data_IF_468453411882
#
_entry.id   IF_468453411882
#
_cell.length_a   1.000
_cell.length_b   1.000
_cell.length_c   1.000
_cell.angle_alpha   90.00
_cell.angle_beta   90.00
_cell.angle_gamma   90.00
#
_symmetry.space_group_name_H-M   'P 1'
#
loop_
_entity.id
_entity.type
_entity.pdbx_description
1 polymer ?
#
# COMPACT_ATOMS: atom_id res chain seq x y z
N UNK A 1 -38.03 22.88 -0.75
CA UNK A 1 -37.66 22.67 0.74
C UNK A 1 -36.41 23.51 0.70
N UNK A 2 -35.28 22.42 0.30
CA UNK A 2 -34.02 22.88 0.60
C UNK A 2 -33.47 23.89 -0.53
N UNK A 3 -33.26 23.91 -1.64
CA UNK A 3 -33.33 25.15 -2.04
C UNK A 3 -33.87 26.72 -1.81
N UNK A 4 -35.06 26.53 -0.87
CA UNK A 4 -34.95 27.87 0.01
C UNK A 4 -34.08 27.74 1.13
N UNK A 5 -33.84 26.91 1.91
CA UNK A 5 -32.93 27.15 3.35
C UNK A 5 -31.98 27.15 3.39
N UNK A 6 -31.40 26.33 2.25
CA UNK A 6 -29.96 27.08 2.25
C UNK A 6 -29.23 28.20 1.75
N UNK A 7 -30.10 29.07 1.07
CA UNK A 7 -29.92 30.25 0.73
C UNK A 7 -29.99 31.51 1.75
N UNK A 8 -30.88 31.42 2.60
CA UNK A 8 -31.45 31.97 3.86
C UNK A 8 -30.30 31.67 5.23
N UNK A 9 -29.91 30.02 5.19
CA UNK A 9 -29.02 29.48 6.42
C UNK A 9 -27.40 30.36 6.15
N UNK A 10 -26.90 30.37 4.33
CA UNK A 10 -25.95 30.83 4.46
C UNK A 10 -25.87 32.76 4.29
N UNK A 11 -27.43 33.34 3.89
CA UNK A 11 -27.14 34.71 4.43
C UNK A 11 -27.27 35.22 5.85
N UNK A 12 -27.77 34.41 6.73
CA UNK A 12 -27.96 34.90 8.06
C UNK A 12 -26.55 34.91 8.44
N UNK A 13 -26.12 32.97 7.88
CA UNK A 13 -24.51 33.29 8.61
C UNK A 13 -23.23 33.69 8.25
N UNK A 14 -23.80 34.77 7.28
CA UNK A 14 -22.56 35.81 6.23
C UNK A 14 -21.83 34.89 5.72
N UNK A 15 -21.87 33.59 5.11
CA UNK A 15 -21.04 32.71 4.41
C UNK A 15 -20.82 33.53 3.28
N UNK A 16 -18.98 33.46 2.57
CA UNK A 16 -18.75 34.47 1.73
C UNK A 16 -19.10 33.78 0.55
N UNK A 17 -19.08 32.53 0.25
CA UNK A 17 -19.04 31.22 -0.42
C UNK A 17 -19.81 29.89 -0.48
N UNK A 18 -20.95 29.82 -1.04
CA UNK A 18 -21.81 28.78 -0.96
C UNK A 18 -21.30 27.42 -2.19
N UNK A 19 -20.55 26.40 -1.71
CA UNK A 19 -19.81 25.89 -2.24
C UNK A 19 -20.97 24.21 -2.76
N UNK A 20 -21.18 23.77 -3.75
CA UNK A 20 -21.98 23.02 -4.15
C UNK A 20 -21.19 22.28 -4.99
N UNK A 21 -22.27 20.62 -5.13
CA UNK A 21 -21.54 19.94 -6.44
C UNK A 21 -22.40 20.52 -7.57
N UNK A 22 -22.05 19.89 -9.04
CA UNK A 22 -22.73 20.38 -10.64
C UNK A 22 -23.75 20.08 -10.45
N UNK A 23 -24.79 19.05 -9.57
CA UNK A 23 -26.21 18.71 -9.92
C UNK A 23 -26.79 19.87 -9.35
N UNK A 24 -26.06 21.08 -8.71
CA UNK A 24 -27.36 22.57 -8.38
C UNK A 24 -26.52 23.29 -9.13
N UNK A 25 -25.79 23.46 -10.21
CA UNK A 25 -25.93 24.49 -11.10
C UNK A 25 -27.05 25.41 -11.94
N UNK A 26 -28.00 24.61 -12.12
CA UNK A 26 -29.36 24.51 -12.40
C UNK A 26 -30.32 25.40 -11.56
N UNK A 27 -29.80 25.02 -10.29
CA UNK A 27 -30.35 25.94 -9.26
C UNK A 27 -29.95 27.10 -8.72
N UNK A 28 -28.89 27.32 -9.70
CA UNK A 28 -28.17 28.73 -8.72
C UNK A 28 -29.28 30.14 -9.28
N UNK A 29 -29.72 29.88 -10.52
CA UNK A 29 -30.48 31.14 -10.68
C UNK A 29 -31.97 31.52 -9.35
N UNK A 30 -32.23 30.53 -9.27
CA UNK A 30 -33.27 30.51 -8.15
C UNK A 30 -32.90 30.62 -6.74
N UNK A 31 -31.74 30.35 -6.60
CA UNK A 31 -30.82 30.86 -5.09
C UNK A 31 -30.55 32.01 -5.07
N UNK A 32 -30.09 32.93 -6.43
CA UNK A 32 -29.63 34.02 -6.55
C UNK A 32 -31.09 35.06 -6.14
N UNK A 33 -32.21 34.58 -7.32
CA UNK A 33 -33.28 34.99 -7.07
C UNK A 33 -33.88 34.75 -5.73
N UNK A 34 -33.78 34.35 -5.16
CA UNK A 34 -34.80 34.14 -3.84
C UNK A 34 -33.91 35.40 -2.21
N UNK A 35 -32.67 35.34 -3.21
CA UNK A 35 -31.83 36.41 -1.90
C UNK A 35 -32.03 37.83 -3.00
N UNK A 36 -32.15 38.15 -3.75
CA UNK A 36 -32.60 39.54 -4.01
C UNK A 36 -33.82 39.92 -3.83
N UNK A 37 -34.75 38.61 -4.20
CA UNK A 37 -36.18 39.09 -3.91
C UNK A 37 -36.35 39.68 -2.40
N UNK A 38 -35.66 39.06 -1.55
CA UNK A 38 -35.56 39.17 -0.15
C UNK A 38 -34.72 40.70 0.58
N UNK A 39 -34.16 41.15 -0.74
CA UNK A 39 -32.97 41.83 -0.08
C UNK A 39 -32.03 41.86 1.15
N UNK A 40 -31.57 40.41 1.38
CA UNK A 40 -31.08 40.49 1.90
C UNK A 40 -29.31 39.98 1.76
N UNK A 41 -28.44 39.37 2.46
CA UNK A 41 -26.90 39.39 1.94
C UNK A 41 -26.42 37.91 1.23
N UNK A 42 -26.19 38.18 0.42
CA UNK A 42 -25.90 37.71 -0.84
C UNK A 42 -24.36 36.95 -1.23
N UNK A 43 -24.24 35.24 -0.66
CA UNK A 43 -23.25 34.65 -0.29
C UNK A 43 -22.98 34.41 -2.45
N UNK A 44 -21.45 34.05 -2.54
CA UNK A 44 -21.57 33.49 -4.33
C UNK A 44 -22.09 32.02 -4.40
N UNK A 45 -22.81 31.72 -4.69
CA UNK A 45 -22.70 30.15 -4.97
C UNK A 45 -21.43 29.28 -6.02
N UNK A 46 -20.87 29.02 -5.59
CA UNK A 46 -20.00 27.82 -6.51
C UNK A 46 -20.42 26.68 -7.08
N UNK A 47 -19.85 26.12 -8.24
CA UNK A 47 -19.84 24.62 -7.95
C UNK A 47 -18.65 24.01 -8.66
N UNK A 48 -18.69 22.18 -8.30
CA UNK A 48 -17.56 21.81 -8.99
C UNK A 48 -17.82 20.27 -9.23
N UNK A 49 -17.16 19.67 -9.97
CA UNK A 49 -17.23 18.17 -9.74
C UNK A 49 -16.97 17.22 -9.02
N UNK A 50 -17.76 16.72 -7.93
CA UNK A 50 -17.90 15.60 -7.46
C UNK A 50 -16.72 15.08 -8.20
N UNK A 51 -15.40 14.14 -6.52
CA UNK A 51 -14.26 12.81 -7.25
C UNK A 51 -15.29 11.63 -7.33
N UNK A 52 -14.73 11.24 -8.19
CA UNK A 52 -14.90 9.67 -8.56
C UNK A 52 -13.92 9.34 -9.20
N UNK A 53 -13.37 7.69 -8.77
CA UNK A 53 -12.22 7.10 -8.59
C UNK A 53 -12.58 6.01 -9.50
N UNK A 54 -11.87 5.64 -10.18
CA UNK A 54 -11.67 3.84 -10.66
C UNK A 54 -11.85 3.16 -9.14
N UNK A 55 -12.51 1.73 -9.81
CA UNK A 55 -12.55 0.73 -8.74
C UNK A 55 -13.40 1.27 -7.65
N UNK A 56 -13.95 2.15 -7.43
CA UNK A 56 -14.63 2.65 -6.38
C UNK A 56 -15.81 3.25 -6.87
N UNK A 57 -16.91 2.77 -5.27
CA UNK A 57 -18.33 3.40 -5.25
C UNK A 57 -17.93 4.73 -4.32
N UNK A 58 -18.39 5.86 -5.02
CA UNK A 58 -18.81 7.12 -4.39
C UNK A 58 -20.05 7.42 -3.41
N UNK A 59 -20.61 6.63 -3.88
CA UNK A 59 -22.16 7.32 -3.49
C UNK A 59 -22.70 6.11 -1.86
N UNK A 60 -22.81 7.25 -1.48
CA UNK A 60 -23.54 7.09 0.48
C UNK A 60 -24.74 5.81 0.03
N UNK A 61 -25.20 5.79 -0.44
CA UNK A 61 -26.54 4.86 -0.68
C UNK A 61 -25.97 3.20 -0.92
N UNK A 62 -24.86 3.26 -2.12
CA UNK A 62 -24.37 2.15 -2.25
C UNK A 62 -23.45 1.43 -1.09
N UNK A 63 -22.67 2.15 -0.50
CA UNK A 63 -21.85 2.21 0.73
C UNK A 63 -21.85 1.76 1.89
N UNK A 64 -23.89 2.16 2.19
CA UNK A 64 -24.51 1.71 3.01
C UNK A 64 -25.12 0.27 3.01
N UNK A 65 -25.04 0.25 1.84
CA UNK A 65 -25.52 -1.42 0.91
C UNK A 65 -24.21 -2.48 1.60
N UNK A 66 -22.91 -2.13 0.95
CA UNK A 66 -21.94 -3.05 1.26
C UNK A 66 -22.43 -3.08 2.56
N UNK A 67 -22.16 -1.90 3.67
CA UNK A 67 -21.94 -2.93 5.01
C UNK A 67 -23.22 -3.83 5.50
N UNK A 68 -24.47 -3.00 5.23
CA UNK A 68 -25.86 -3.26 5.62
C UNK A 68 -25.60 -5.07 5.49
N UNK A 69 -25.30 -5.50 3.89
CA UNK A 69 -25.52 -6.39 3.24
C UNK A 69 -23.78 -7.93 3.72
N UNK A 70 -23.06 -7.02 4.90
CA UNK A 70 -22.11 -7.86 5.29
C UNK A 70 -20.93 -7.74 4.22
N UNK A 71 -20.41 -7.20 3.02
CA UNK A 71 -19.30 -7.16 2.18
C UNK A 71 -18.19 -6.47 2.49
N UNK A 72 -18.56 -5.60 3.55
CA UNK A 72 -17.32 -4.85 4.23
C UNK A 72 -17.43 -4.78 5.76
N UNK A 73 -16.79 -5.23 6.64
CA UNK A 73 -16.73 -4.85 7.95
C UNK A 73 -17.33 -3.86 8.92
N UNK A 74 -17.47 -2.41 8.00
CA UNK A 74 -18.01 -1.41 8.62
C UNK A 74 -17.43 -0.29 7.93
N UNK A 75 -18.25 1.09 7.90
CA UNK A 75 -17.56 1.97 7.83
C UNK A 75 -15.97 2.25 7.40
N UNK A 76 -15.40 1.67 8.60
CA UNK A 76 -13.68 1.76 8.67
C UNK A 76 -12.83 1.18 8.29
N UNK A 77 -13.52 -0.26 7.07
CA UNK A 77 -13.43 -1.34 6.08
C UNK A 77 -12.42 -1.04 5.48
N UNK A 78 -11.03 -0.85 6.01
CA UNK A 78 -10.10 -0.46 4.65
C UNK A 78 -9.89 -0.50 3.29
N UNK A 79 -11.40 -1.41 2.83
CA UNK A 79 -11.31 -1.22 1.44
C UNK A 79 -12.46 -0.31 1.09
N UNK A 80 -12.86 0.47 2.10
CA UNK A 80 -14.28 1.60 1.90
C UNK A 80 -13.28 3.16 1.43
N UNK A 81 -13.86 3.62 0.63
CA UNK A 81 -13.26 5.01 0.44
C UNK A 81 -14.04 6.30 1.57
N UNK A 82 -14.09 5.93 2.67
CA UNK A 82 -14.10 6.76 3.89
C UNK A 82 -12.99 6.94 4.52
N UNK A 83 -12.90 8.41 4.80
CA UNK A 83 -11.80 8.88 5.52
C UNK A 83 -10.94 7.86 6.74
N UNK A 84 -12.33 6.96 7.69
CA UNK A 84 -12.06 6.26 8.34
C UNK A 84 -11.61 5.10 7.87
N UNK A 85 -11.72 4.52 6.75
CA UNK A 85 -11.39 3.40 5.87
C UNK A 85 -9.79 3.49 5.73
N UNK A 86 -9.88 4.68 4.91
CA UNK A 86 -8.71 4.91 4.29
C UNK A 86 -7.44 5.35 5.24
N UNK A 87 -8.26 5.75 6.67
CA UNK A 87 -7.31 5.97 7.76
C UNK A 87 -6.68 4.80 8.61
N UNK A 88 -7.69 4.08 8.69
CA UNK A 88 -7.24 2.68 9.16
C UNK A 88 -6.62 1.56 8.49
N UNK A 89 -6.44 1.57 6.97
CA UNK A 89 -5.31 1.46 5.67
C UNK A 89 -4.15 1.80 6.12
N UNK A 90 -3.65 2.94 6.48
CA UNK A 90 -2.77 3.57 6.90
C UNK A 90 -2.22 4.76 5.72
N UNK A 91 -3.73 5.33 5.55
CA UNK A 91 -3.06 6.21 4.55
C UNK A 91 -2.94 7.75 5.78
N UNK A 92 -2.32 8.93 5.01
CA UNK A 92 -1.93 9.91 5.57
C UNK A 92 -2.53 11.25 5.36
N UNK A 93 -2.70 12.12 6.02
CA UNK A 93 -3.58 12.96 5.66
C UNK A 93 -2.57 14.06 4.75
N UNK A 94 -1.66 14.15 4.66
CA UNK A 94 -0.51 14.87 3.68
C UNK A 94 -1.13 14.10 2.37
N UNK A 95 -1.06 12.57 2.29
CA UNK A 95 -0.94 11.81 0.98
C UNK A 95 -1.97 12.22 0.25
N UNK A 96 -3.14 12.27 0.88
CA UNK A 96 -4.69 12.94 0.50
C UNK A 96 -4.58 14.29 0.29
N UNK A 97 -4.15 15.00 0.55
CA UNK A 97 -4.04 16.64 0.59
C UNK A 97 -3.14 16.52 -0.89
N UNK A 98 -2.29 15.97 -0.65
CA UNK A 98 -1.33 15.96 -1.97
C UNK A 98 -2.51 15.63 -3.28
N UNK A 99 -2.71 14.10 -3.05
CA UNK A 99 -3.72 13.73 -4.15
C UNK A 99 -4.62 15.00 -4.24
N UNK A 100 -5.29 15.43 -3.42
CA UNK A 100 -6.26 16.73 -3.91
C UNK A 100 -5.54 17.58 -4.68
N UNK A 101 -4.34 18.07 -4.15
CA UNK A 101 -4.04 18.89 -5.23
C UNK A 101 -3.58 19.02 -6.52
N UNK A 102 -3.28 17.67 -6.30
CA UNK A 102 -2.64 17.14 -7.95
C UNK A 102 -3.65 17.26 -8.63
N UNK A 103 -4.95 16.36 -8.73
CA UNK A 103 -6.29 16.45 -9.74
C UNK A 103 -7.06 17.81 -9.57
N UNK A 104 -6.78 18.79 -8.44
CA UNK A 104 -7.62 20.08 -8.95
C UNK A 104 -8.73 19.69 -8.78
N UNK A 105 -9.20 21.29 -8.92
CA UNK A 105 -11.07 21.72 -9.07
C UNK A 105 -11.35 21.77 -10.63
N UNK A 106 -12.27 20.91 -10.80
CA UNK A 106 -12.69 21.14 -12.13
C UNK A 106 -14.26 21.19 -12.40
N UNK A 107 -15.42 21.42 -13.25
CA UNK A 107 -16.84 22.13 -13.76
C UNK A 107 -17.18 21.17 -14.63
N UNK A 108 -16.28 20.11 -14.93
CA UNK A 108 -16.77 18.68 -15.44
C UNK A 108 -16.21 17.65 -14.71
N UNK A 109 -17.48 16.69 -14.92
CA UNK A 109 -17.15 15.52 -14.35
C UNK A 109 -15.93 14.50 -14.69
N UNK A 110 -15.16 14.18 -13.93
CA UNK A 110 -14.26 12.73 -14.60
C UNK A 110 -14.01 11.56 -13.47
N UNK A 111 -13.47 10.90 -14.47
CA UNK A 111 -13.44 9.78 -12.93
C UNK A 111 -11.28 9.89 -13.34
N UNK A 112 -11.02 9.75 -12.22
CA UNK A 112 -9.42 9.90 -11.61
C UNK A 112 -9.24 8.21 -11.12
N UNK A 113 -8.14 7.90 -12.00
CA UNK A 113 -7.48 6.59 -11.42
C UNK A 113 -6.78 6.93 -10.05
N UNK A 114 -7.86 5.83 -9.12
CA UNK A 114 -6.90 5.31 -8.20
C UNK A 114 -5.32 5.39 -7.92
N UNK A 115 -4.98 4.69 -9.12
CA UNK A 115 -3.06 4.61 -9.20
C UNK A 115 -2.26 5.80 -8.84
N UNK A 116 -3.10 7.28 -8.72
CA UNK A 116 -2.75 8.14 -8.26
C UNK A 116 -2.79 8.62 -7.36
N UNK A 117 -3.19 8.16 -6.46
CA UNK A 117 -4.37 8.40 -4.99
C UNK A 117 -3.21 7.43 -4.35
N UNK A 118 -2.47 6.35 -4.90
CA UNK A 118 -1.68 5.03 -4.23
C UNK A 118 -0.35 5.57 -4.68
N UNK A 119 0.10 6.56 -5.47
CA UNK A 119 1.52 6.70 -5.92
C UNK A 119 1.66 8.48 -5.11
N UNK A 120 0.59 8.88 -4.43
CA UNK A 120 0.76 10.08 -3.28
C UNK A 120 0.56 9.38 -2.30
N UNK A 121 0.30 8.03 -1.39
CA UNK A 121 0.58 7.22 -0.63
C UNK A 121 2.26 7.14 -0.73
N UNK A 122 2.63 6.19 -1.66
CA UNK A 122 3.97 5.87 -1.51
C UNK A 122 5.00 6.91 -1.74
N UNK A 123 4.65 7.88 -2.40
CA UNK A 123 5.33 9.14 -2.20
C UNK A 123 5.71 9.53 -0.68
N UNK A 124 4.59 9.58 0.08
CA UNK A 124 4.73 10.09 1.52
C UNK A 124 5.11 9.47 2.42
N UNK A 125 4.59 8.20 1.97
CA UNK A 125 5.06 6.88 3.28
C UNK A 125 7.06 6.83 3.17
N UNK A 126 7.58 6.95 1.91
CA UNK A 126 9.07 6.47 1.18
C UNK A 126 9.87 7.62 2.03
N UNK A 127 9.01 8.38 2.24
CA UNK A 127 9.85 9.57 3.42
C UNK A 127 10.54 9.36 4.44
N UNK A 128 8.94 8.76 5.00
CA UNK A 128 8.65 9.01 6.84
C UNK A 128 8.14 7.41 7.18
N UNK A 129 8.12 6.33 6.18
CA UNK A 129 8.30 5.22 7.54
C UNK A 129 9.72 4.67 7.11
N UNK A 130 9.63 3.95 8.70
CA UNK A 130 11.00 3.11 8.93
C UNK A 130 10.63 1.92 8.08
N UNK A 131 12.24 1.44 7.45
CA UNK A 131 12.43 0.61 6.73
C UNK A 131 12.21 -0.88 8.21
N UNK A 132 11.40 -1.76 8.09
CA UNK A 132 11.67 -3.45 8.47
C UNK A 132 11.27 -4.55 7.95
N UNK A 133 11.88 -5.52 7.91
CA UNK A 133 11.89 -6.68 7.91
C UNK A 133 10.54 -7.77 8.41
N UNK A 134 9.71 -8.09 7.44
CA UNK A 134 8.73 -8.75 7.68
C UNK A 134 8.72 -10.06 6.91
N UNK A 135 8.03 -11.49 7.01
CA UNK A 135 7.78 -12.37 6.32
C UNK A 135 6.56 -12.70 6.44
N UNK A 136 6.02 -12.90 5.33
CA UNK A 136 4.65 -12.81 4.71
C UNK A 136 4.22 -14.57 4.82
N UNK A 137 4.59 -15.44 4.39
CA UNK A 137 4.83 -17.00 3.90
C UNK A 137 6.02 -17.36 4.07
N UNK A 138 6.18 -17.65 5.53
CA UNK A 138 7.71 -18.50 6.15
C UNK A 138 8.62 -19.80 5.37
N UNK A 139 9.19 -19.24 4.58
CA UNK A 139 10.08 -20.85 4.61
C UNK A 139 10.95 -20.34 5.57
N UNK A 140 11.16 -21.90 6.25
CA UNK A 140 12.28 -21.84 7.46
C UNK A 140 13.97 -22.30 6.95
N UNK A 141 15.11 -21.55 6.89
CA UNK A 141 16.16 -21.88 6.60
C UNK A 141 16.98 -22.18 7.61
N UNK A 142 17.78 -23.52 7.93
CA UNK A 142 18.91 -23.75 8.54
C UNK A 142 20.44 -23.10 8.60
N UNK A 143 20.78 -23.14 8.71
CA UNK A 143 22.27 -22.47 8.18
C UNK A 143 23.26 -23.29 9.01
N UNK A 144 23.60 -24.08 8.30
CA UNK A 144 24.48 -25.22 8.83
C UNK A 144 26.21 -24.92 9.40
N UNK A 145 26.26 -24.31 9.17
CA UNK A 145 28.06 -23.66 9.28
C UNK A 145 27.91 -22.52 10.50
N UNK A 146 26.67 -22.07 11.04
CA UNK A 146 26.35 -21.08 12.02
C UNK A 146 26.60 -21.96 12.93
N UNK A 147 26.60 -21.35 13.91
CA UNK A 147 26.66 -22.19 15.21
C UNK A 147 25.70 -21.56 16.08
N UNK A 148 25.38 -22.75 16.78
CA UNK A 148 23.95 -23.17 17.50
C UNK A 148 23.53 -21.78 18.61
N UNK A 149 24.38 -21.51 19.24
CA UNK A 149 23.85 -21.06 20.17
C UNK A 149 24.64 -19.34 19.98
N UNK A 150 24.56 -19.22 18.64
CA UNK A 150 25.21 -17.67 18.90
C UNK A 150 24.14 -16.97 18.27
N UNK A 151 23.26 -15.79 18.98
CA UNK A 151 23.15 -14.65 18.19
C UNK A 151 24.37 -13.02 17.85
N UNK A 152 23.96 -12.91 16.65
CA UNK A 152 24.74 -11.17 16.46
C UNK A 152 23.94 -10.80 16.21
N UNK A 153 23.86 -9.09 16.24
CA UNK A 153 23.11 -7.84 16.25
C UNK A 153 23.76 -7.60 14.57
N UNK A 154 22.94 -7.14 14.03
CA UNK A 154 23.51 -6.77 12.66
C UNK A 154 22.82 -5.02 12.63
N UNK A 155 23.34 -4.42 11.85
CA UNK A 155 22.47 -2.85 11.77
C UNK A 155 22.26 -2.74 9.93
N UNK A 156 20.68 -2.16 10.90
CA UNK A 156 19.62 -2.39 9.95
C UNK A 156 19.32 -0.56 9.66
N UNK A 157 19.93 -0.28 8.81
CA UNK A 157 19.07 1.40 8.07
C UNK A 157 17.57 1.69 8.25
N UNK A 158 17.06 2.57 8.92
CA UNK A 158 15.83 2.84 9.23
C UNK A 158 14.99 3.66 8.01
N UNK A 159 15.62 4.04 7.50
CA UNK A 159 15.31 4.75 6.06
C UNK A 159 16.33 5.80 5.24
N UNK A 160 16.38 5.08 4.10
CA UNK A 160 17.45 5.36 3.58
C UNK A 160 17.35 7.27 2.92
N UNK A 161 16.41 7.26 2.51
CA UNK A 161 15.93 8.77 2.26
C UNK A 161 16.34 9.63 3.74
N UNK A 162 16.05 9.22 5.07
CA UNK A 162 16.13 9.80 5.83
C UNK A 162 17.23 9.57 6.82
N UNK A 163 18.77 9.89 6.88
CA UNK A 163 19.50 9.57 7.44
C UNK A 163 19.71 9.28 9.17
N UNK A 164 18.04 11.02 9.58
CA UNK A 164 18.71 11.41 10.53
C UNK A 164 17.43 10.40 11.53
N UNK A 165 16.77 9.13 10.52
CA UNK A 165 16.41 8.12 11.63
C UNK A 165 17.61 6.75 11.95
N UNK A 166 18.30 6.94 11.58
CA UNK A 166 19.04 6.06 12.31
C UNK A 166 19.62 5.02 11.91
N UNK A 167 20.02 4.14 12.93
CA UNK A 167 19.60 2.82 12.57
C UNK A 167 19.23 2.05 13.70
N UNK A 168 18.99 0.43 13.59
CA UNK A 168 18.43 -0.45 14.36
C UNK A 168 19.10 -1.86 14.26
N UNK A 169 19.36 -2.21 15.49
CA UNK A 169 19.74 -3.54 15.46
C UNK A 169 18.77 -5.07 15.10
N UNK A 170 19.08 -5.47 14.65
CA UNK A 170 18.38 -6.84 13.68
C UNK A 170 18.88 -8.06 14.38
N UNK A 171 18.62 -9.20 15.34
CA UNK A 171 19.41 -10.38 15.36
C UNK A 171 19.77 -11.23 14.28
N UNK A 172 20.58 -12.37 14.29
CA UNK A 172 21.44 -12.94 13.16
C UNK A 172 20.96 -13.94 13.92
N UNK A 173 20.38 -15.05 13.74
CA UNK A 173 20.93 -16.35 14.14
C UNK A 173 21.07 -17.38 13.35
N UNK A 174 21.32 -19.05 13.66
CA UNK A 174 21.15 -20.02 12.94
C UNK A 174 20.19 -20.64 11.85
N UNK A 175 18.81 -20.13 12.69
CA UNK A 175 17.47 -20.26 12.06
C UNK A 175 16.92 -19.15 11.65
N UNK A 176 16.81 -19.25 10.02
CA UNK A 176 16.04 -17.93 9.73
C UNK A 176 14.51 -18.68 8.92
N UNK A 177 13.66 -17.06 8.76
CA UNK A 177 12.51 -17.33 7.70
C UNK A 177 13.13 -16.68 6.86
N UNK A 178 12.69 -16.82 5.44
CA UNK A 178 12.08 -16.05 4.76
C UNK A 178 11.25 -16.19 3.80
N UNK A 179 10.92 -15.83 2.49
CA UNK A 179 9.44 -15.86 2.04
C UNK A 179 9.56 -17.05 1.01
N UNK A 180 8.44 -17.82 0.91
CA UNK A 180 8.40 -18.69 0.21
C UNK A 180 8.91 -18.19 -1.45
N UNK A 181 8.47 -17.46 -1.63
CA UNK A 181 8.32 -17.30 -3.03
C UNK A 181 9.88 -16.63 -3.55
N UNK A 182 10.63 -16.66 -2.46
CA UNK A 182 12.37 -16.47 -2.64
C UNK A 182 13.04 -17.56 -2.83
N UNK A 183 12.89 -18.47 -2.77
CA UNK A 183 13.60 -19.69 -3.22
C UNK A 183 12.53 -20.41 -4.51
N UNK A 184 13.16 -21.44 -5.00
CA UNK A 184 12.54 -22.41 -5.87
C UNK A 184 13.83 -22.92 -6.84
N UNK A 185 12.97 -24.59 -6.50
CA UNK A 185 14.42 -25.91 -7.01
C UNK A 185 14.29 -25.74 -8.40
N UNK A 186 13.71 -24.87 -9.36
CA UNK A 186 13.58 -25.07 -10.98
C UNK A 186 13.66 -23.74 -11.32
N UNK A 187 15.19 -22.97 -11.10
CA UNK A 187 14.72 -21.31 -11.78
C UNK A 187 14.70 -21.62 -13.03
N UNK A 188 14.04 -20.24 -13.50
CA UNK A 188 13.93 -19.94 -14.46
C UNK A 188 15.52 -19.32 -14.66
N UNK A 189 15.48 -19.11 -15.95
CA UNK A 189 17.17 -18.08 -15.84
C UNK A 189 17.19 -16.64 -15.67
N UNK A 190 16.35 -16.17 -15.66
CA UNK A 190 16.20 -14.90 -14.88
C UNK A 190 15.42 -14.59 -13.42
N UNK A 191 15.70 -15.28 -13.07
CA UNK A 191 15.72 -15.80 -11.53
C UNK A 191 16.92 -15.70 -10.32
N UNK A 192 16.68 -14.15 -9.82
CA UNK A 192 17.78 -13.91 -9.20
C UNK A 192 17.44 -14.00 -7.47
N UNK A 193 16.97 -15.08 -7.06
CA UNK A 193 16.83 -15.23 -5.64
C UNK A 193 16.96 -16.63 -5.38
N UNK A 194 16.82 -17.24 -4.44
CA UNK A 194 17.56 -18.40 -3.87
C UNK A 194 17.28 -19.66 -4.56
N UNK A 195 17.89 -20.78 -4.90
CA UNK A 195 17.84 -21.79 -5.64
C UNK A 195 18.99 -23.09 -5.34
N UNK A 196 19.00 -24.36 -5.39
CA UNK A 196 19.69 -25.40 -5.12
C UNK A 196 21.30 -24.75 -5.71
N UNK A 197 22.48 -24.62 -5.50
CA UNK A 197 23.41 -24.00 -5.25
C UNK A 197 24.19 -22.74 -6.03
N UNK A 198 23.02 -22.06 -5.50
CA UNK A 198 22.68 -20.45 -5.52
C UNK A 198 23.19 -19.54 -4.90
N UNK A 199 23.77 -18.93 -4.67
CA UNK A 199 24.06 -18.14 -3.86
C UNK A 199 23.08 -16.17 -3.97
N UNK A 200 22.62 -16.34 -2.34
CA UNK A 200 22.23 -14.58 -2.57
C UNK A 200 22.32 -14.24 -1.03
N UNK A 201 22.14 -12.93 -1.20
CA UNK A 201 22.28 -11.74 -0.08
C UNK A 201 21.42 -11.36 0.77
N UNK A 202 21.51 -11.98 1.81
CA UNK A 202 20.24 -11.51 3.19
C UNK A 202 20.99 -9.83 3.08
N UNK A 203 19.69 -9.32 3.35
CA UNK A 203 19.70 -8.00 3.36
C UNK A 203 20.27 -7.80 4.73
N UNK A 204 21.21 -6.86 4.66
CA UNK A 204 22.38 -6.11 5.85
C UNK A 204 22.71 -7.22 6.41
N UNK A 205 23.27 -8.31 6.20
CA UNK A 205 23.28 -9.95 6.66
C UNK A 205 24.45 -10.16 5.86
N UNK A 206 24.61 -11.67 5.60
CA UNK A 206 25.50 -12.43 5.18
C UNK A 206 25.34 -12.93 3.47
N UNK A 207 25.96 -13.46 2.91
CA UNK A 207 25.86 -14.08 1.50
C UNK A 207 25.78 -15.72 1.89
N UNK A 208 24.02 -16.36 1.34
CA UNK A 208 24.01 -17.89 1.65
C UNK A 208 24.03 -18.34 0.40
N UNK A 209 24.18 -19.64 0.71
CA UNK A 209 24.24 -20.35 -0.47
C UNK A 209 23.59 -21.90 -0.25
N UNK A 210 22.05 -21.97 -1.00
CA UNK A 210 21.36 -22.77 -0.59
C UNK A 210 22.20 -24.36 -0.89
N UNK A 211 22.35 -25.78 -0.09
CA UNK A 211 23.03 -26.65 -0.65
C UNK A 211 21.96 -27.44 -0.85
N UNK A 212 20.84 -27.79 0.16
CA UNK A 212 19.46 -28.49 0.15
C UNK A 212 18.23 -28.42 0.22
N UNK A 213 17.00 -28.79 0.04
CA UNK A 213 15.46 -28.63 -0.13
C UNK A 213 14.99 -29.92 0.48
N UNK A 214 14.58 -29.46 1.94
CA UNK A 214 13.63 -30.62 2.50
C UNK A 214 12.81 -30.56 2.66
N UNK A 215 11.70 -31.64 1.88
CA UNK A 215 10.44 -31.98 1.61
C UNK A 215 9.92 -32.44 2.78
N UNK A 216 8.85 -32.06 3.21
CA UNK A 216 7.12 -32.64 3.44
C UNK A 216 7.31 -34.36 2.64
N UNK A 217 7.14 -35.30 3.43
CA UNK A 217 7.09 -36.53 2.80
C UNK A 217 5.93 -36.89 1.96
N UNK A 218 4.48 -35.77 3.03
CA UNK A 218 3.13 -36.52 2.18
C UNK A 218 2.66 -35.22 0.70
N UNK A 219 3.15 -34.27 1.65
CA UNK A 219 3.03 -32.78 0.26
C UNK A 219 3.95 -33.01 -0.66
N UNK A 220 5.04 -33.08 -0.87
CA UNK A 220 6.15 -33.14 -1.91
C UNK A 220 6.87 -31.78 -1.75
N UNK A 221 5.88 -30.72 -0.44
CA UNK A 221 6.46 -29.16 -0.63
C UNK A 221 7.80 -29.09 0.11
N UNK A 222 8.35 -28.40 -0.77
CA UNK A 222 9.45 -27.61 0.53
C UNK A 222 9.45 -26.91 1.77
N UNK A 223 9.47 -27.57 3.24
CA UNK A 223 9.46 -26.95 4.19
C UNK A 223 10.91 -26.48 4.94
N UNK A 224 11.50 -26.82 4.11
CA UNK A 224 12.90 -26.48 4.71
C UNK A 224 14.04 -26.28 4.08
N UNK A 225 15.00 -25.49 3.90
CA UNK A 225 16.01 -24.87 3.37
C UNK A 225 17.47 -25.40 4.10
N UNK A 226 18.50 -26.31 3.42
CA UNK A 226 19.66 -25.79 4.47
C UNK A 226 20.62 -25.35 3.84
N UNK A 227 21.62 -24.37 4.43
CA UNK A 227 22.16 -23.11 3.61
C UNK A 227 23.75 -23.35 4.58
N UNK A 228 24.49 -22.81 3.70
CA UNK A 228 26.12 -22.44 4.21
C UNK A 228 26.17 -20.73 3.93
N UNK A 229 26.74 -19.97 5.17
CA UNK A 229 26.81 -18.38 5.23
C UNK A 229 28.01 -18.32 4.97
N UNK A 230 28.76 -17.04 3.92
CA UNK A 230 29.91 -16.61 4.08
C UNK A 230 30.46 -16.21 5.13
N UNK A 231 31.28 -16.10 6.29
CA UNK A 231 31.80 -15.12 7.42
C UNK A 231 32.05 -14.14 7.14
N UNK A 232 32.45 -13.81 5.73
CA UNK A 232 33.65 -13.11 5.14
C UNK A 232 32.38 -11.72 4.93
N UNK A 233 31.24 -12.02 4.03
CA UNK A 233 30.43 -11.57 3.64
C UNK A 233 29.11 -9.98 4.98
N UNK A 234 29.43 -10.08 5.95
CA UNK A 234 29.11 -9.61 6.92
C UNK A 234 28.53 -8.02 6.60
N UNK A 235 27.83 -7.67 6.67
CA UNK A 235 26.99 -6.29 6.00
C UNK A 235 26.61 -6.41 3.86
N UNK A 236 27.17 -7.41 4.04
CA UNK A 236 26.65 -7.79 2.13
C UNK A 236 27.52 -7.64 1.40
N UNK A 237 28.16 -7.39 1.61
CA UNK A 237 29.77 -6.96 0.92
C UNK A 237 30.96 -8.18 0.38
N UNK A 238 31.31 -8.54 0.35
CA UNK A 238 32.60 -9.50 -0.10
C UNK A 238 33.86 -8.96 -0.85
N UNK A 239 35.09 -9.74 0.26
CA UNK A 239 36.68 -9.22 0.30
C UNK A 239 36.79 -9.54 -1.69
N UNK A 240 36.05 -10.69 -2.03
CA UNK A 240 37.03 -10.93 -3.40
C UNK A 240 36.03 -10.43 -4.29
N UNK A 241 35.13 -9.24 -4.28
CA UNK A 241 34.32 -8.21 -5.01
C UNK A 241 33.78 -9.06 -6.05
N UNK A 242 33.06 -10.24 -5.38
CA UNK A 242 31.73 -11.19 -6.25
C UNK A 242 30.45 -10.69 -6.03
N UNK A 243 29.83 -10.05 -7.61
CA UNK A 243 28.62 -9.33 -7.00
C UNK A 243 27.60 -10.63 -7.05
N UNK A 244 26.97 -10.72 -6.35
CA UNK A 244 25.17 -11.56 -5.60
C UNK A 244 24.31 -10.57 -5.81
N UNK A 245 23.76 -10.98 -7.62
CA UNK A 245 22.09 -10.41 -7.59
C UNK A 245 21.15 -10.15 -6.82
N UNK A 246 21.01 -10.96 -6.24
CA UNK A 246 19.79 -11.74 -5.80
C UNK A 246 20.09 -11.25 -4.38
N UNK A 247 19.18 -9.87 -3.69
CA UNK A 247 19.00 -9.94 -2.22
C UNK A 247 17.35 -10.32 -1.54
N UNK A 248 17.43 -11.13 -0.34
CA UNK A 248 16.49 -11.40 0.44
C UNK A 248 16.01 -10.63 1.29
N UNK A 249 15.18 -10.54 1.93
CA UNK A 249 14.79 -10.09 3.43
C UNK A 249 14.65 -11.31 4.12
N UNK A 250 14.62 -11.72 5.37
CA UNK A 250 14.67 -12.18 6.30
C UNK A 250 14.04 -11.91 8.23
N UNK A 251 13.74 -12.80 8.61
CA UNK A 251 13.90 -12.47 9.84
C UNK A 251 14.24 -13.75 10.71
N UNK A 252 14.92 -13.90 11.96
CA UNK A 252 15.52 -14.76 12.81
C UNK A 252 14.35 -15.46 13.12
N UNK A 253 14.65 -17.06 13.17
CA UNK A 253 13.55 -17.47 13.54
C UNK A 253 13.18 -17.70 15.46
N UNK A 254 14.26 -17.33 15.94
CA UNK A 254 14.27 -17.05 17.50
C UNK A 254 13.72 -16.00 18.04
N UNK A 255 13.21 -15.08 17.23
CA UNK A 255 13.66 -13.69 17.76
C UNK A 255 12.02 -12.92 17.58
N UNK A 256 11.76 -13.41 15.96
CA UNK A 256 10.51 -12.85 15.13
C UNK A 256 9.55 -13.22 15.90
N UNK A 257 8.48 -12.18 16.01
CA UNK A 257 7.50 -11.82 16.75
C UNK A 257 6.28 -12.58 15.93
N UNK A 258 5.22 -13.02 16.43
CA UNK A 258 4.36 -13.54 14.88
C UNK A 258 2.68 -12.46 15.20
N UNK A 259 2.92 -12.24 13.65
CA UNK A 259 1.94 -11.75 12.92
C UNK A 259 0.75 -11.75 12.27
N UNK A 260 -0.60 -11.22 12.02
CA UNK A 260 -1.34 -11.54 11.26
C UNK A 260 -0.91 -9.83 10.15
N UNK A 261 -1.32 -10.88 9.49
CA UNK A 261 -1.13 -9.55 8.10
C UNK A 261 -2.74 -9.77 7.34
N UNK A 262 -2.82 -8.35 6.73
CA UNK A 262 -4.43 -8.50 5.91
C UNK A 262 -3.61 -7.47 5.05
N UNK A 263 -3.79 -8.33 3.76
CA UNK A 263 -3.65 -7.88 2.36
C UNK A 263 -4.52 -7.30 1.23
N UNK A 264 -4.56 -5.93 1.96
CA UNK A 264 -5.82 -4.97 0.87
C UNK A 264 -5.98 -5.25 -0.46
N UNK A 265 -6.89 -5.21 -1.29
CA UNK A 265 -6.73 -5.00 -2.65
C UNK A 265 -7.95 -4.31 -3.15
N UNK A 266 -8.19 -3.90 -4.50
CA UNK A 266 -9.56 -3.05 -4.99
C UNK A 266 -10.72 -3.83 -4.52
N UNK A 267 -11.91 -3.12 -3.67
CA UNK A 267 -13.23 -3.67 -3.53
C UNK A 267 -13.62 -4.08 -4.79
N UNK A 268 -13.24 -3.96 -5.85
CA UNK A 268 -14.28 -4.29 -7.38
C UNK A 268 -12.74 -4.49 -8.42
N UNK A 269 -13.37 -5.33 -9.32
CA UNK A 269 -12.41 -5.95 -10.00
C UNK A 269 -12.64 -5.03 -11.62
N UNK A 270 -13.44 -4.20 -11.82
CA UNK A 270 -13.35 -3.25 -12.90
C UNK A 270 -13.11 -1.69 -12.45
N UNK A 271 -12.78 -1.18 -13.33
CA UNK A 271 -12.61 0.27 -13.33
C UNK A 271 -13.59 1.16 -13.04
N UNK A 272 -15.07 0.55 -13.52
CA UNK A 272 -16.25 1.28 -13.10
C UNK A 272 -17.42 0.09 -12.64
N UNK A 273 -17.18 0.25 -11.22
CA UNK A 273 -18.37 -0.86 -10.88
C UNK A 273 -19.69 -0.86 -11.41
N UNK A 274 -20.17 -0.16 -12.39
CA UNK A 274 -21.68 0.05 -12.94
C UNK A 274 -21.28 -0.64 -13.93
N UNK A 275 -20.28 -0.84 -14.82
CA UNK A 275 -20.53 -1.33 -15.63
C UNK A 275 -20.74 -2.98 -15.89
N UNK A 276 -21.67 -3.56 -15.54
CA UNK A 276 -22.24 -4.38 -15.09
C UNK A 276 -23.11 -5.39 -16.35
N UNK A 277 -23.71 -6.51 -16.53
CA UNK A 277 -24.59 -6.91 -17.34
C UNK A 277 -25.71 -6.50 -17.51
N UNK A 278 -26.83 -6.45 -18.33
CA UNK A 278 -28.13 -6.22 -18.35
C UNK A 278 -28.80 -6.66 -17.12
N UNK A 279 -29.47 -6.10 -16.08
CA UNK A 279 -30.66 -6.70 -15.02
C UNK A 279 -29.01 -7.21 -13.71
N UNK A 280 -27.98 -6.92 -13.85
CA UNK A 280 -27.06 -7.41 -12.52
C UNK A 280 -26.95 -5.13 -11.68
N UNK A 281 -26.48 -5.72 -10.47
CA UNK A 281 -26.30 -4.50 -9.99
C UNK A 281 -24.38 -4.25 -9.73
N UNK A 282 -23.71 -3.13 -9.11
CA UNK A 282 -22.84 -2.87 -8.97
C UNK A 282 -21.58 -4.00 -8.09
N UNK A 283 -22.66 -4.84 -7.55
CA UNK A 283 -22.14 -6.27 -6.55
C UNK A 283 -21.48 -7.21 -7.23
N UNK A 284 -22.17 -7.17 -8.59
CA UNK A 284 -21.52 -8.13 -9.47
C UNK A 284 -20.08 -8.66 -9.93
N UNK A 285 -19.52 -6.79 -9.81
CA UNK A 285 -18.00 -6.46 -9.70
C UNK A 285 -17.21 -6.66 -8.50
N UNK A 286 -17.40 -7.11 -7.13
CA UNK A 286 -16.94 -7.05 -6.14
C UNK A 286 -15.70 -7.89 -6.41
N UNK A 287 -14.82 -7.37 -5.95
CA UNK A 287 -13.41 -8.82 -5.79
C UNK A 287 -13.50 -9.81 -4.47
N UNK A 288 -14.01 -10.77 -5.22
CA UNK A 288 -14.11 -11.74 -3.85
C UNK A 288 -12.64 -12.09 -3.22
N UNK A 289 -11.26 -11.70 -4.17
CA UNK A 289 -9.95 -11.32 -3.48
C UNK A 289 -9.54 -10.24 -3.00
N UNK A 290 -10.62 -9.45 -2.31
CA UNK A 290 -9.89 -8.01 -2.02
C UNK A 290 -9.89 -7.55 -0.55
N UNK A 291 -9.53 -8.82 0.14
CA UNK A 291 -8.49 -9.37 1.50
C UNK A 291 -8.25 -10.77 0.91
N UNK A 292 -6.80 -10.98 1.80
CA UNK A 292 -5.82 -12.09 1.76
C UNK A 292 -5.31 -11.99 3.26
N UNK A 293 -6.38 -12.53 4.13
CA UNK A 293 -5.51 -13.15 5.35
C UNK A 293 -4.59 -13.78 5.87
N UNK A 294 -3.29 -13.43 6.26
CA UNK A 294 -2.02 -14.18 6.49
C UNK A 294 -1.97 -14.36 7.65
N UNK A 295 -2.47 -15.54 8.68
CA UNK A 295 -2.12 -15.90 10.12
C UNK A 295 -0.58 -16.08 10.81
N UNK A 296 0.29 -16.40 9.56
CA UNK A 296 1.41 -17.09 9.87
C UNK A 296 2.85 -16.06 9.63
N UNK A 297 2.60 -14.75 9.52
CA UNK A 297 3.48 -14.10 9.35
C UNK A 297 4.36 -13.80 10.54
N UNK A 298 6.00 -13.29 10.25
CA UNK A 298 6.51 -13.33 11.25
C UNK A 298 7.40 -12.00 10.98
N UNK A 299 7.86 -11.19 11.88
CA UNK A 299 8.25 -9.91 12.03
C UNK A 299 9.61 -9.64 12.95
N UNK A 300 10.22 -8.62 12.56
CA UNK A 300 11.35 -8.57 13.42
C UNK A 300 10.85 -7.98 14.94
N UNK A 301 11.73 -8.47 15.55
CA UNK A 301 11.57 -7.83 17.25
C UNK A 301 11.63 -6.26 17.76
N UNK A 302 11.78 -5.67 16.35
CA UNK A 302 11.72 -4.02 17.01
C UNK A 302 10.36 -3.50 16.65
N UNK A 303 9.54 -4.15 16.57
CA UNK A 303 8.34 -4.02 16.39
C UNK A 303 7.18 -4.56 17.59
N UNK A 304 8.19 -5.18 18.48
CA UNK A 304 6.96 -5.44 19.63
C UNK A 304 6.91 -3.83 20.71
N UNK A 305 6.91 -3.13 19.92
CA UNK A 305 6.38 -1.77 20.87
C UNK A 305 5.34 -0.78 19.72
N UNK A 306 4.93 -1.70 18.67
CA UNK A 306 4.57 -0.85 17.94
C UNK A 306 2.89 -0.58 17.68
N UNK A 307 2.10 0.32 17.74
CA UNK A 307 1.04 0.69 18.21
C UNK A 307 0.46 1.05 16.96
N UNK A 308 -1.11 0.89 17.22
CA UNK A 308 -2.31 1.40 16.16
C UNK A 308 -2.28 2.66 15.45
N UNK A 309 -1.97 2.69 13.75
CA UNK A 309 -1.52 4.00 13.39
C UNK A 309 -0.05 4.12 13.00
N UNK A 310 0.79 3.34 13.45
CA UNK A 310 2.04 3.47 13.27
C UNK A 310 2.36 2.57 11.63
N UNK A 311 2.98 3.12 11.06
CA UNK A 311 3.48 2.83 9.52
C UNK A 311 4.31 2.78 9.29
N UNK A 312 4.76 1.09 8.33
CA UNK A 312 6.50 0.89 8.34
C UNK A 312 6.08 0.39 6.63
N UNK A 313 7.10 0.39 6.22
CA UNK A 313 7.69 -0.52 4.92
C UNK A 313 8.25 -1.62 5.55
N UNK A 314 7.72 -2.61 5.05
CA UNK A 314 8.08 -3.95 4.92
C UNK A 314 8.78 -4.16 3.94
N UNK A 315 10.24 -4.21 3.86
CA UNK A 315 11.41 -4.23 3.12
C UNK A 315 11.12 -5.35 1.71
N UNK A 316 11.03 -4.86 0.24
CA UNK A 316 10.53 -5.41 -0.43
C UNK A 316 9.33 -6.31 -1.32
N UNK A 317 8.15 -5.80 0.00
CA UNK A 317 6.69 -6.15 0.17
C UNK A 317 5.79 -5.31 0.34
N UNK A 318 5.96 -4.06 0.98
CA UNK A 318 4.86 -2.86 0.57
C UNK A 318 5.11 -1.74 1.94
N UNK A 319 3.96 -1.09 2.33
CA UNK A 319 3.71 -0.31 2.89
C UNK A 319 2.77 -0.83 4.12
N UNK A 320 2.74 -0.83 5.24
CA UNK A 320 1.87 -1.32 6.28
C UNK A 320 1.88 -0.52 7.25
N UNK A 321 0.21 -0.76 7.76
CA UNK A 321 -0.48 0.10 9.29
C UNK A 321 -0.40 -1.02 9.85
N UNK A 322 -0.26 -0.07 10.79
CA UNK A 322 -0.43 -1.40 12.39
C UNK A 322 -2.45 -1.00 12.81
N UNK A 323 -2.83 -1.72 12.92
CA UNK A 323 -4.29 -1.94 12.79
C UNK A 323 -4.97 -1.92 14.12
N UNK A 324 -5.94 -1.34 14.17
CA UNK A 324 -6.52 -0.86 15.78
C UNK A 324 -7.03 -2.32 16.51
N UNK A 325 -7.21 -3.35 15.89
CA UNK A 325 -7.29 -4.84 16.08
C UNK A 325 -5.43 -5.32 16.78
N UNK A 326 -4.42 -4.82 16.96
CA UNK A 326 -3.60 -5.44 17.58
C UNK A 326 -4.30 -5.09 19.36
N UNK A 327 -2.97 -6.10 19.76
CA UNK A 327 -3.27 -5.97 21.47
C UNK A 327 -1.63 -6.16 21.76
N UNK A 328 -1.12 -6.44 22.86
CA UNK A 328 0.27 -6.54 23.31
C UNK A 328 0.37 -8.11 22.96
N UNK A 329 -0.04 -9.14 22.82
CA UNK A 329 -0.31 -10.43 22.42
C UNK A 329 -0.01 -10.62 21.27
N UNK A 330 -0.87 -9.44 20.15
CA UNK A 330 -1.65 -9.80 18.53
C UNK A 330 -0.63 -8.86 17.77
N UNK A 331 0.22 -8.82 16.67
CA UNK A 331 0.09 -7.91 16.12
C UNK A 331 -0.44 -7.94 14.87
N UNK A 332 -1.53 -7.05 14.37
CA UNK A 332 -1.91 -7.08 13.44
C UNK A 332 -1.81 -6.05 12.40
N UNK A 333 -1.38 -6.37 10.86
CA UNK A 333 -0.86 -5.24 10.27
C UNK A 333 -1.79 -5.51 8.99
N UNK A 334 -2.10 -3.78 8.35
CA UNK A 334 -2.60 -3.51 7.37
C UNK A 334 -1.86 -3.34 6.09
N UNK A 335 -1.70 -3.91 4.70
CA UNK A 335 -1.40 -3.25 3.77
C UNK A 335 -1.77 -2.11 3.10
N UNK A 336 -1.15 -0.79 3.50
CA UNK A 336 -1.39 0.47 2.90
C UNK A 336 -1.45 0.50 1.56
N UNK A 337 -0.43 0.29 0.80
CA UNK A 337 0.06 -0.22 -0.56
C UNK A 337 1.16 -0.88 -0.86
N UNK A 338 1.19 -1.71 -2.02
CA UNK A 338 2.09 -2.48 -2.80
C UNK A 338 3.23 -1.61 -2.91
N UNK A 339 4.77 -1.96 -3.02
CA UNK A 339 5.58 -0.98 -3.18
C UNK A 339 5.89 -1.43 -4.81
N UNK A 340 4.55 -1.85 -5.64
CA UNK A 340 4.96 -1.51 -7.33
C UNK A 340 3.70 -0.73 -7.38
N UNK A 341 4.20 0.48 -8.07
CA UNK A 341 4.04 1.23 -8.61
C UNK A 341 3.73 1.45 -10.34
N UNK A 342 2.07 1.22 -10.29
CA UNK A 342 1.68 1.13 -11.34
C UNK A 342 1.45 2.67 -12.14
N UNK A 343 1.00 4.02 -11.80
CA UNK A 343 0.93 5.40 -11.58
C UNK A 343 2.03 5.54 -12.73
N UNK A 344 3.68 5.30 -11.51
CA UNK A 344 4.69 5.99 -11.73
C UNK A 344 5.06 5.26 -13.67
N UNK A 345 4.65 4.07 -14.22
CA UNK A 345 4.53 3.62 -15.10
C UNK A 345 3.94 4.58 -16.34
N UNK A 346 2.73 4.93 -15.98
CA UNK A 346 1.81 5.35 -17.04
C UNK A 346 2.12 6.99 -17.14
N UNK A 347 2.74 7.47 -16.02
CA UNK A 347 3.24 8.63 -15.87
C UNK A 347 4.60 9.06 -17.45
N UNK A 348 5.64 7.81 -16.83
CA UNK A 348 6.55 7.57 -17.86
C UNK A 348 6.15 7.69 -18.84
N UNK A 349 4.91 6.94 -19.26
CA UNK A 349 4.64 6.68 -20.76
C UNK A 349 3.81 7.89 -21.14
N UNK A 350 3.41 8.98 -20.79
CA UNK A 350 2.67 9.98 -21.00
C UNK A 350 3.73 11.15 -21.56
N UNK A 351 4.89 10.95 -20.35
CA UNK A 351 6.08 11.94 -20.19
C UNK A 351 7.03 11.68 -22.02
N UNK A 352 6.80 10.17 -22.50
CA UNK A 352 7.60 10.08 -23.22
C UNK A 352 6.67 10.14 -24.61
N UNK A 353 5.20 10.10 -24.82
CA UNK A 353 4.62 10.39 -25.99
C UNK A 353 4.71 11.81 -26.01
N UNK A 354 4.53 12.84 -24.59
CA UNK A 354 4.41 14.28 -25.49
C UNK A 354 5.39 14.83 -25.68
N UNK A 355 6.79 14.53 -25.25
CA UNK A 355 8.06 14.48 -25.80
C UNK A 355 8.14 14.01 -27.28
N UNK A 356 7.50 12.98 -27.92
CA UNK A 356 7.49 12.52 -29.04
C UNK A 356 6.57 13.39 -30.00
N UNK A 357 5.61 14.24 -29.62
CA UNK A 357 4.65 14.91 -30.26
C UNK A 357 5.89 16.40 -30.26
N UNK A 358 6.21 16.87 -29.62
CA UNK A 358 6.85 18.00 -29.43
C UNK A 358 7.99 17.51 -30.23
N UNK A 359 8.36 16.73 -30.62
CA UNK A 359 10.02 16.68 -31.52
C UNK A 359 9.22 16.03 -33.14
N UNK A 360 7.71 15.92 -33.42
CA UNK A 360 7.31 16.07 -34.44
C UNK A 360 6.88 17.11 -35.39
N UNK A 361 6.71 18.17 -34.15
CA UNK A 361 6.43 19.49 -34.05
C UNK A 361 7.45 20.47 -34.61
N UNK A 362 8.59 20.32 -34.11
CA UNK A 362 9.77 20.80 -34.00
C UNK A 362 10.61 20.16 -36.06
N UNK A 363 10.26 19.29 -36.19
CA UNK A 363 10.79 19.14 -38.01
C UNK A 363 10.06 20.04 -38.62
N UNK A 364 10.69 20.65 -39.32
CA UNK A 364 10.64 21.43 -41.09
C UNK A 364 10.00 20.71 -41.85
N UNK A 365 9.06 21.07 -42.66
CA UNK A 365 8.83 20.23 -43.83
C UNK A 365 10.24 20.88 -45.34
#
# INVERSE_FOLDING_TARGET
MYDWAYGLEDSIERITHSICTLEFENHRPLYDWFLDELGIYHPQQIEFARLNLTYTVMSKRRLLQLVGEGYVSGWDDPRMPTISGLRRRGYTPESIRNFCERIGVAKFNSVIDIGLLEHCVREDLNKRAPRVMGVLRPLRVVIDNYPEDQTEELQAVNNPEDPGMGTRAVPFSRVLYIEQDDFREDPPKKYYRLAPGREVRLRYGYYITCVEAVKDEKTGEVVELRCTYDPQTRGGSSPDGRKVRGTIHWVSAAHALKAEVRLYDHLFTKEDPDDVEEGADFKANLNPNSLELLTSGWVEPTLAGATPGNRYQFERLGYFSVDSDSSEDKLVFNRTVSLRDSWAKIEKAQQTMAKTEDARKDCPQ
#
